data_IF_254140822711
#
_entry.id   IF_254140822711
#
_cell.length_a   1.000
_cell.length_b   1.000
_cell.length_c   1.000
_cell.angle_alpha   90.00
_cell.angle_beta   90.00
_cell.angle_gamma   90.00
#
_symmetry.space_group_name_H-M   'P 1'
#
loop_
_entity.id
_entity.type
_entity.pdbx_description
1 polymer ?
#
# COMPACT_ATOMS: atom_id res chain seq x y z
N UNK A 1 -16.63 -77.71 -2.17
CA UNK A 1 -15.27 -78.23 -1.29
C UNK A 1 -13.97 -77.53 -1.42
N UNK A 2 -13.77 -76.13 -0.28
CA UNK A 2 -13.41 -76.06 0.71
C UNK A 2 -11.24 -75.25 0.56
N UNK A 3 -11.89 -73.93 0.72
CA UNK A 3 -11.51 -73.38 1.90
C UNK A 3 -9.93 -73.93 2.10
N UNK A 4 -8.69 -72.85 1.71
CA UNK A 4 -7.45 -73.17 2.10
C UNK A 4 -7.41 -71.65 3.38
N UNK A 5 -7.11 -72.11 4.54
CA UNK A 5 -7.26 -71.28 5.62
C UNK A 5 -5.62 -70.99 6.05
N UNK A 6 -4.70 -70.03 6.21
CA UNK A 6 -4.19 -69.74 7.35
C UNK A 6 -3.52 -68.27 7.45
N UNK A 7 -3.27 -68.11 8.71
CA UNK A 7 -3.45 -66.51 8.47
C UNK A 7 -1.69 -66.17 9.29
N UNK A 8 -1.37 -64.50 10.03
CA UNK A 8 -0.64 -63.66 10.09
C UNK A 8 -0.31 -63.28 9.18
N UNK A 9 0.55 -62.21 9.45
CA UNK A 9 0.73 -61.25 10.70
C UNK A 9 1.11 -59.55 9.77
N UNK A 10 0.64 -58.70 11.03
CA UNK A 10 1.60 -57.35 10.97
C UNK A 10 1.14 -56.73 10.03
N UNK A 11 0.63 -55.37 10.25
CA UNK A 11 1.19 -54.59 10.70
C UNK A 11 2.06 -53.60 9.92
N UNK A 12 1.94 -52.38 9.80
CA UNK A 12 2.10 -50.94 9.41
C UNK A 12 1.38 -49.85 8.76
N UNK A 13 0.68 -49.21 9.40
CA UNK A 13 0.00 -47.85 8.36
C UNK A 13 1.21 -47.14 8.80
N UNK A 14 2.02 -46.79 7.44
CA UNK A 14 2.42 -45.36 7.22
C UNK A 14 2.29 -44.69 6.52
N UNK A 15 0.82 -43.61 6.78
CA UNK A 15 0.08 -43.03 6.47
C UNK A 15 0.93 -41.76 6.23
N UNK A 16 2.19 -41.40 5.60
CA UNK A 16 2.97 -40.77 4.70
C UNK A 16 2.11 -39.39 4.83
N UNK A 17 2.09 -37.81 6.40
CA UNK A 17 1.30 -36.98 5.90
C UNK A 17 2.85 -35.86 5.49
N UNK A 18 2.57 -36.13 4.02
CA UNK A 18 3.26 -34.91 3.21
C UNK A 18 3.06 -33.79 3.66
N UNK A 19 3.43 -32.96 4.51
CA UNK A 19 3.20 -31.41 4.91
C UNK A 19 3.30 -30.91 3.50
N UNK A 20 2.53 -30.81 3.02
CA UNK A 20 2.45 -29.55 1.46
C UNK A 20 2.93 -28.35 2.00
N UNK A 21 4.23 -27.64 2.31
CA UNK A 21 4.66 -26.46 2.96
C UNK A 21 4.33 -25.61 1.28
N UNK A 22 3.04 -24.67 1.58
CA UNK A 22 2.53 -23.90 0.89
C UNK A 22 3.85 -22.74 1.13
N UNK A 23 4.39 -22.10 0.13
CA UNK A 23 4.78 -20.92 0.53
C UNK A 23 3.79 -19.77 0.41
N UNK A 24 2.88 -19.80 1.64
CA UNK A 24 2.37 -18.43 2.10
C UNK A 24 3.10 -17.16 1.58
N UNK A 25 3.31 -16.67 0.72
CA UNK A 25 3.47 -15.42 -0.22
C UNK A 25 2.38 -14.42 0.27
N UNK A 26 2.51 -14.28 1.80
CA UNK A 26 2.12 -12.96 2.63
C UNK A 26 2.20 -11.68 1.69
N UNK A 27 1.43 -11.67 0.29
CA UNK A 27 1.19 -10.19 0.03
C UNK A 27 1.24 -9.32 1.30
N UNK A 28 2.50 -8.44 1.20
CA UNK A 28 2.28 -7.73 2.61
C UNK A 28 0.87 -6.27 1.74
N UNK A 29 0.37 -5.90 2.78
CA UNK A 29 -0.90 -4.56 2.75
C UNK A 29 0.40 -3.59 2.27
N UNK A 30 1.32 -3.71 2.18
CA UNK A 30 2.60 -2.71 1.72
C UNK A 30 2.42 -2.80 0.25
N UNK A 31 2.28 -3.96 -0.29
CA UNK A 31 2.31 -4.19 -1.90
C UNK A 31 1.10 -4.16 -2.41
N UNK A 32 -0.05 -3.95 -1.67
CA UNK A 32 -1.10 -3.58 -2.45
C UNK A 32 -1.25 -2.35 -2.66
N UNK A 33 -1.04 -1.13 -1.53
CA UNK A 33 -0.91 0.03 -1.30
C UNK A 33 -0.15 0.99 -1.76
N UNK A 34 1.15 0.28 -2.84
CA UNK A 34 2.26 1.00 -3.54
C UNK A 34 1.44 0.67 -5.33
N UNK A 35 0.09 0.41 -5.39
CA UNK A 35 -0.49 0.18 -6.89
C UNK A 35 -2.15 0.96 -6.74
N UNK A 36 -1.88 1.35 -7.40
CA UNK A 36 -3.59 2.36 -7.69
C UNK A 36 -3.97 2.22 -9.26
N UNK A 37 -5.59 2.24 -9.03
CA UNK A 37 -5.71 3.33 -10.40
C UNK A 37 -6.81 4.40 -10.61
N UNK A 38 -6.19 5.64 -10.84
CA UNK A 38 -6.50 6.60 -11.23
C UNK A 38 -6.85 6.84 -12.66
N UNK A 39 -8.57 6.84 -12.25
CA UNK A 39 -9.39 6.68 -13.66
C UNK A 39 -9.14 5.85 -14.54
N UNK A 40 -8.30 6.19 -15.69
CA UNK A 40 -7.90 5.35 -17.17
C UNK A 40 -6.54 4.71 -16.17
N UNK A 41 -5.51 5.41 -15.65
CA UNK A 41 -4.39 5.45 -15.42
C UNK A 41 -3.82 4.51 -14.44
N UNK A 42 -2.76 3.28 -14.62
CA UNK A 42 -2.52 2.96 -13.77
C UNK A 42 -1.43 3.67 -13.33
N UNK A 43 -1.58 3.82 -11.53
CA UNK A 43 -0.42 4.45 -10.60
C UNK A 43 0.91 3.82 -10.20
N UNK A 44 1.54 3.79 -9.81
CA UNK A 44 2.75 3.08 -8.81
C UNK A 44 3.77 3.59 -8.28
N UNK A 45 4.05 3.35 -7.33
CA UNK A 45 4.99 4.10 -6.16
C UNK A 45 6.40 3.22 -6.79
N UNK A 46 7.34 3.59 -6.72
CA UNK A 46 8.28 2.81 -6.71
C UNK A 46 9.44 3.88 -6.13
N UNK A 47 10.76 2.71 -5.45
CA UNK A 47 11.74 3.61 -5.26
C UNK A 47 12.55 4.31 -5.84
N UNK A 48 13.25 5.87 -5.72
CA UNK A 48 14.14 6.21 -6.42
C UNK A 48 15.08 7.29 -5.92
N UNK A 49 16.54 6.75 -5.62
CA UNK A 49 17.51 7.87 -4.68
C UNK A 49 16.59 7.61 -3.13
N UNK A 50 16.32 6.70 -2.60
CA UNK A 50 15.57 6.83 -1.17
C UNK A 50 14.25 7.34 -0.82
N UNK A 51 13.82 8.21 -2.41
CA UNK A 51 12.76 9.34 -2.35
C UNK A 51 11.66 7.74 -3.02
N UNK A 52 10.07 8.50 -2.94
CA UNK A 52 9.58 7.79 -3.90
C UNK A 52 9.15 8.54 -5.20
N UNK A 53 9.16 7.78 -6.02
CA UNK A 53 8.65 8.20 -7.26
C UNK A 53 7.49 7.55 -8.03
N UNK A 54 6.37 7.98 -8.40
CA UNK A 54 5.39 7.57 -8.84
C UNK A 54 5.42 8.00 -10.62
N UNK A 55 5.01 6.59 -10.89
CA UNK A 55 5.06 6.11 -12.49
C UNK A 55 3.87 5.94 -12.93
N UNK A 56 3.55 6.38 -14.07
CA UNK A 56 2.29 6.52 -14.48
C UNK A 56 2.52 5.92 -16.05
N UNK A 57 1.24 6.58 -16.92
CA UNK A 57 1.72 6.04 -18.34
C UNK A 57 2.11 7.21 -19.30
N UNK A 58 1.94 8.54 -18.40
CA UNK A 58 2.42 9.42 -18.99
C UNK A 58 3.88 9.71 -18.62
N UNK A 59 4.54 8.75 -17.87
CA UNK A 59 5.90 9.47 -17.50
C UNK A 59 6.05 9.42 -16.01
N UNK A 60 7.29 9.60 -15.03
CA UNK A 60 7.58 9.95 -13.65
C UNK A 60 7.32 11.15 -12.97
N UNK A 61 6.79 11.19 -11.53
CA UNK A 61 7.02 12.16 -11.03
C UNK A 61 7.47 12.21 -9.43
N UNK A 62 8.92 12.56 -9.60
CA UNK A 62 9.61 12.52 -8.38
C UNK A 62 8.38 12.78 -7.05
N UNK A 63 8.23 12.60 -5.39
CA UNK A 63 7.74 13.03 -4.68
C UNK A 63 8.84 13.28 -3.45
N UNK A 64 8.65 14.26 -2.33
CA UNK A 64 9.11 14.63 -1.38
C UNK A 64 9.19 13.66 -0.43
N UNK A 65 8.74 12.77 -0.31
CA UNK A 65 8.37 11.60 0.72
C UNK A 65 9.78 10.60 0.22
N UNK A 66 10.17 10.19 1.74
CA UNK A 66 11.47 9.16 2.00
C UNK A 66 10.51 8.06 1.39
N UNK A 67 11.01 6.87 0.64
CA UNK A 67 10.74 5.29 0.56
C UNK A 67 11.07 4.54 2.40
N UNK A 68 9.88 3.72 2.95
CA UNK A 68 8.81 3.45 1.63
C UNK A 68 7.27 4.57 2.16
N UNK A 69 6.91 4.54 0.77
CA UNK A 69 5.58 5.36 0.32
C UNK A 69 4.42 3.81 -0.01
N UNK A 70 3.21 4.33 0.44
CA UNK A 70 2.01 4.12 -0.36
C UNK A 70 0.83 4.95 -0.04
N UNK A 71 -0.30 4.61 -1.40
CA UNK A 71 -1.61 5.47 -1.18
C UNK A 71 -2.26 5.35 -0.28
N UNK A 72 -2.81 6.24 0.30
CA UNK A 72 -3.73 6.83 0.92
C UNK A 72 -4.93 5.70 0.59
N UNK A 73 -5.43 4.67 0.84
CA UNK A 73 -6.79 4.32 0.84
C UNK A 73 -7.82 4.09 1.67
N UNK A 74 -8.72 4.29 0.83
CA UNK A 74 -10.36 4.52 1.47
C UNK A 74 -10.44 3.26 2.51
N UNK A 75 -11.48 2.96 3.33
CA UNK A 75 -12.12 1.90 4.49
C UNK A 75 -12.25 0.46 3.29
N UNK A 76 -12.33 0.72 2.02
CA UNK A 76 -12.75 -0.40 1.42
C UNK A 76 -11.23 -0.73 0.52
N UNK A 77 -10.18 -0.26 0.86
CA UNK A 77 -8.81 -0.07 0.15
C UNK A 77 -8.49 0.29 -1.39
N UNK A 78 -9.90 0.91 -1.41
CA UNK A 78 -9.77 2.07 -2.94
C UNK A 78 -8.92 3.11 -2.82
N UNK A 79 -7.82 3.40 -3.95
CA UNK A 79 -7.64 5.05 -3.73
C UNK A 79 -8.39 5.76 -3.52
N UNK A 80 -8.42 6.72 -2.69
CA UNK A 80 -9.26 8.07 -1.92
C UNK A 80 -8.45 9.11 -3.11
N UNK A 81 -9.56 9.20 -3.63
CA UNK A 81 -9.64 10.53 -4.35
C UNK A 81 -10.40 12.05 -4.19
N UNK A 82 -10.32 13.02 -3.92
CA UNK A 82 -11.16 14.15 -3.48
C UNK A 82 -11.15 14.90 -5.01
N UNK A 83 -12.30 15.45 -5.24
CA UNK A 83 -12.53 16.54 -5.99
C UNK A 83 -11.86 17.83 -5.25
N UNK A 84 -11.41 18.39 -6.06
CA UNK A 84 -10.66 19.73 -5.80
C UNK A 84 -10.57 20.86 -6.85
N UNK A 85 -11.61 21.89 -6.72
CA UNK A 85 -12.65 22.81 -7.83
C UNK A 85 -12.40 21.66 -9.22
N UNK A 86 -10.88 22.09 -10.11
CA UNK A 86 -11.66 21.49 -11.56
C UNK A 86 -10.40 19.89 -11.58
N UNK A 87 -9.43 19.80 -10.72
CA UNK A 87 -8.52 18.62 -10.62
C UNK A 87 -9.44 17.83 -9.30
N UNK A 88 -8.47 16.39 -9.65
CA UNK A 88 -9.03 15.34 -8.95
C UNK A 88 -7.42 15.29 -8.05
N UNK A 89 -7.02 15.19 -6.88
CA UNK A 89 -6.32 15.17 -5.46
C UNK A 89 -6.57 13.71 -5.10
N UNK A 90 -5.22 13.04 -4.48
CA UNK A 90 -5.19 11.39 -4.08
C UNK A 90 -3.94 11.87 -3.20
N UNK A 91 -3.65 11.00 -2.40
CA UNK A 91 -2.93 11.35 -0.92
C UNK A 91 -1.89 10.41 -1.08
N UNK A 92 -0.51 10.31 -0.89
CA UNK A 92 0.69 9.82 -0.76
C UNK A 92 1.13 9.78 0.44
N UNK A 93 1.74 8.62 1.27
CA UNK A 93 2.14 8.57 2.36
C UNK A 93 3.32 7.85 2.40
N UNK A 94 4.39 8.64 3.56
CA UNK A 94 5.53 7.41 3.92
C UNK A 94 5.48 7.28 5.95
N UNK A 95 5.64 6.18 6.53
CA UNK A 95 5.19 6.29 7.88
C UNK A 95 6.56 5.47 8.41
N UNK A 96 6.96 6.20 9.84
CA UNK A 96 7.64 5.37 10.21
C UNK A 96 7.23 5.14 11.87
N UNK A 97 7.41 4.27 12.50
CA UNK A 97 7.23 4.06 13.94
C UNK A 97 8.56 4.45 14.61
N UNK A 98 7.66 5.58 15.67
CA UNK A 98 8.64 6.20 16.69
C UNK A 98 9.26 5.30 17.80
N UNK A 99 10.77 5.29 17.86
CA UNK A 99 11.13 4.87 18.66
C UNK A 99 10.62 4.79 20.61
N UNK A 100 10.50 3.46 21.32
CA UNK A 100 10.06 3.35 22.51
C UNK A 100 10.72 4.49 23.19
N UNK A 101 9.63 5.41 24.34
CA UNK A 101 8.39 4.87 25.02
C UNK A 101 7.06 4.95 23.75
N UNK A 102 7.63 5.59 22.56
CA UNK A 102 6.04 6.15 21.63
C UNK A 102 5.52 5.17 21.09
N UNK A 103 4.30 5.57 20.82
CA UNK A 103 3.34 4.45 20.46
C UNK A 103 3.09 4.96 18.43
N UNK A 104 3.30 6.03 18.81
CA UNK A 104 2.50 6.61 17.04
C UNK A 104 3.65 6.60 16.34
N UNK A 105 3.28 6.89 15.05
CA UNK A 105 4.26 7.19 13.82
C UNK A 105 4.62 8.66 13.29
N UNK A 106 6.06 8.61 13.24
CA UNK A 106 6.06 9.96 11.95
C UNK A 106 5.96 9.63 10.64
N UNK A 107 4.87 10.03 10.18
CA UNK A 107 3.85 10.17 8.89
C UNK A 107 4.09 11.87 8.21
N UNK A 108 4.63 11.25 7.24
CA UNK A 108 4.48 12.39 5.92
C UNK A 108 3.90 12.39 4.97
N UNK A 109 2.86 13.46 4.74
CA UNK A 109 2.03 13.24 3.51
C UNK A 109 1.99 14.45 2.41
N UNK A 110 1.52 13.83 1.32
CA UNK A 110 2.37 14.55 -0.08
C UNK A 110 0.96 14.39 -0.96
N UNK A 111 0.00 15.67 -1.43
CA UNK A 111 -0.97 15.55 -2.32
C UNK A 111 -0.28 15.38 -3.44
N UNK A 112 -0.91 14.62 -4.09
CA UNK A 112 -1.18 14.59 -6.19
C UNK A 112 -1.95 14.84 -6.63
N UNK A 113 -1.99 15.41 -6.98
CA UNK A 113 -3.68 16.20 -8.45
C UNK A 113 -2.87 16.48 -9.69
N UNK A 114 -4.33 15.66 -10.17
CA UNK A 114 -4.08 16.09 -11.74
C UNK A 114 -4.53 17.47 -12.47
N UNK A 115 -3.94 17.92 -13.32
CA UNK A 115 -4.72 19.00 -14.29
C UNK A 115 -4.63 19.12 -15.76
N UNK A 116 -5.09 19.81 -16.46
CA UNK A 116 -5.10 19.50 -17.82
C UNK A 116 -3.45 19.17 -18.29
N UNK A 117 -2.71 18.95 -17.76
CA UNK A 117 -1.17 19.07 -18.08
C UNK A 117 -1.03 17.53 -17.59
N UNK A 118 -1.18 17.20 -16.52
CA UNK A 118 -1.28 15.61 -16.10
C UNK A 118 -0.88 16.06 -14.63
N UNK A 119 -0.07 15.03 -14.02
CA UNK A 119 -0.10 14.65 -12.63
C UNK A 119 1.21 15.29 -11.85
N UNK A 120 0.79 15.96 -10.81
CA UNK A 120 1.48 17.52 -9.99
C UNK A 120 1.66 17.15 -8.95
N UNK A 121 2.30 17.18 -7.93
CA UNK A 121 2.55 17.20 -6.52
C UNK A 121 2.57 18.08 -5.55
N UNK A 122 2.30 18.16 -4.43
CA UNK A 122 2.38 18.99 -3.84
C UNK A 122 3.56 19.83 -3.34
N UNK A 123 3.86 21.64 -3.80
CA UNK A 123 4.90 21.96 -3.40
C UNK A 123 5.75 22.10 -1.75
N UNK A 124 4.73 21.45 -0.82
CA UNK A 124 4.97 21.02 0.03
C UNK A 124 4.47 19.73 0.92
N UNK A 125 4.68 19.16 2.11
CA UNK A 125 3.95 17.98 2.83
C UNK A 125 3.36 18.61 4.29
N UNK A 126 2.54 17.29 4.68
CA UNK A 126 1.84 17.68 5.68
C UNK A 126 2.51 16.86 6.65
N UNK A 127 3.05 17.11 8.14
CA UNK A 127 3.85 16.14 9.17
C UNK A 127 2.98 15.36 10.23
N UNK A 128 2.83 14.69 10.34
CA UNK A 128 1.56 14.15 11.55
C UNK A 128 2.34 12.76 12.47
N UNK A 129 1.88 12.80 13.45
CA UNK A 129 2.01 11.79 14.55
C UNK A 129 0.90 11.21 14.92
N UNK A 130 1.07 9.72 13.80
CA UNK A 130 -0.04 9.12 13.65
C UNK A 130 0.10 7.83 12.49
N UNK A 131 -0.08 6.75 12.81
CA UNK A 131 0.11 5.47 12.23
C UNK A 131 -1.18 4.88 11.20
N UNK A 132 -0.98 5.34 10.05
CA UNK A 132 -1.66 4.50 9.07
C UNK A 132 -1.99 2.90 9.10
N UNK A 133 -2.84 2.32 8.99
CA UNK A 133 -4.12 2.80 8.29
C UNK A 133 -5.38 3.67 8.68
N UNK A 134 -5.52 4.78 8.20
CA UNK A 134 -6.98 5.62 8.73
C UNK A 134 -7.41 6.99 7.76
N UNK A 135 -8.30 7.77 7.46
CA UNK A 135 -9.11 8.39 7.00
C UNK A 135 -8.48 9.64 7.31
N UNK A 136 -7.69 10.16 6.10
CA UNK A 136 -7.18 11.66 6.47
C UNK A 136 -8.46 12.64 6.44
N UNK A 137 -8.37 13.51 7.14
CA UNK A 137 -9.69 14.94 6.83
C UNK A 137 -9.32 15.24 5.51
N UNK A 138 -10.76 15.21 4.93
CA UNK A 138 -10.82 15.96 3.62
C UNK A 138 -10.29 17.37 3.07
N UNK A 139 -9.52 18.50 4.35
CA UNK A 139 -8.69 19.45 4.17
C UNK A 139 -7.51 18.88 3.69
N UNK A 140 -6.94 18.36 3.99
CA UNK A 140 -5.44 17.44 3.55
C UNK A 140 -5.44 17.48 2.33
N UNK A 141 -6.57 17.14 1.52
CA UNK A 141 -6.46 17.20 0.02
C UNK A 141 -6.57 18.34 -0.41
N UNK A 142 -6.82 19.57 0.11
CA UNK A 142 -7.15 21.27 -0.43
C UNK A 142 -5.65 21.56 0.10
N UNK A 143 -5.38 21.91 1.77
CA UNK A 143 -4.40 22.58 2.22
C UNK A 143 -3.01 22.51 1.83
N UNK A 144 -2.26 21.29 1.35
CA UNK A 144 -1.25 20.92 0.35
C UNK A 144 -0.89 21.38 -0.64
N UNK A 145 -2.22 21.68 -1.43
CA UNK A 145 -2.13 22.72 -2.88
C UNK A 145 -1.86 24.71 -2.53
N UNK A 146 -2.54 24.47 -1.23
CA UNK A 146 -2.67 26.51 -0.74
C UNK A 146 -1.74 26.89 0.39
N UNK A 147 -0.14 26.80 0.32
CA UNK A 147 0.19 26.70 1.45
C UNK A 147 0.15 28.25 1.93
N UNK A 148 -0.92 28.49 3.01
CA UNK A 148 -0.83 29.77 3.28
C UNK A 148 -2.56 30.90 3.38
N UNK A 149 -3.53 29.86 2.91
CA UNK A 149 -4.66 30.46 3.20
C UNK A 149 -5.47 30.22 4.42
#
# INVERSE_FOLDING_TARGET
MEANKNPGLLSICLVGLACFALPAGAQSPADDATRAQFFEHALQLQEHEGRCRLASDGGYLDLLLEWPCRFHLDRHGALRIQPVGNSHVLLVESSEAMPPPHRDCRTVVQAVGSDSHGLKASPVVSRVAACPPFEWDAKMFIGLFEPGA
#
